data_IF_968388889473
#
_entry.id   IF_968388889473
#
_cell.length_a   1.000
_cell.length_b   1.000
_cell.length_c   1.000
_cell.angle_alpha   90.00
_cell.angle_beta   90.00
_cell.angle_gamma   90.00
#
_symmetry.space_group_name_H-M   'P 1'
#
loop_
_entity.id
_entity.type
_entity.pdbx_description
1 polymer ?
#
# COMPACT_ATOMS: atom_id res chain seq x y z
N UNK A 1 -23.20 -31.57 -27.46
CA UNK A 1 -23.66 -30.33 -27.21
C UNK A 1 -22.36 -29.51 -28.18
N UNK A 2 -22.85 -28.54 -28.41
CA UNK A 2 -22.06 -28.24 -29.74
C UNK A 2 -21.07 -27.10 -29.10
N UNK A 3 -19.46 -26.77 -29.15
CA UNK A 3 -18.89 -25.63 -28.28
C UNK A 3 -18.92 -24.71 -29.22
N UNK A 4 -19.23 -23.55 -28.34
CA UNK A 4 -19.32 -22.01 -28.46
C UNK A 4 -17.54 -21.62 -27.93
N UNK A 5 -16.95 -21.88 -29.13
CA UNK A 5 -15.72 -21.01 -29.66
C UNK A 5 -15.31 -19.80 -28.76
N UNK A 6 -14.72 -19.97 -28.11
CA UNK A 6 -14.48 -18.72 -26.97
C UNK A 6 -13.50 -17.91 -28.63
N UNK A 7 -14.45 -17.14 -29.27
CA UNK A 7 -13.56 -16.16 -30.28
C UNK A 7 -13.48 -15.23 -29.84
N UNK A 8 -12.04 -14.92 -29.97
CA UNK A 8 -11.44 -13.92 -29.22
C UNK A 8 -12.01 -12.51 -29.62
N UNK A 9 -12.93 -11.96 -28.85
CA UNK A 9 -13.75 -10.15 -29.40
C UNK A 9 -12.54 -9.42 -28.99
N UNK A 10 -11.44 -9.20 -30.08
CA UNK A 10 -10.43 -8.11 -30.44
C UNK A 10 -11.20 -6.53 -30.42
N UNK A 11 -12.58 -6.55 -30.61
CA UNK A 11 -13.65 -5.43 -30.37
C UNK A 11 -12.69 -4.70 -29.19
N UNK A 12 -12.77 -3.27 -29.36
CA UNK A 12 -12.61 -2.02 -28.36
C UNK A 12 -14.36 -2.09 -27.81
N UNK A 13 -14.09 -2.13 -26.59
CA UNK A 13 -15.13 -2.22 -25.82
C UNK A 13 -16.15 -0.63 -25.86
N UNK A 14 -17.68 -0.86 -26.68
CA UNK A 14 -17.72 0.63 -26.48
C UNK A 14 -17.96 1.13 -26.03
N UNK A 15 -18.23 2.41 -26.21
CA UNK A 15 -18.52 3.68 -25.51
C UNK A 15 -19.65 3.64 -24.03
N UNK A 16 -20.84 2.56 -24.53
CA UNK A 16 -21.43 2.47 -23.47
C UNK A 16 -21.25 1.19 -22.53
N UNK A 17 -20.47 0.06 -22.99
CA UNK A 17 -19.73 -0.73 -22.20
C UNK A 17 -18.78 -0.22 -21.29
N UNK A 18 -18.11 0.98 -21.45
CA UNK A 18 -16.65 1.19 -20.86
C UNK A 18 -17.56 2.38 -19.72
N UNK A 19 -18.53 3.08 -20.52
CA UNK A 19 -19.42 3.70 -19.45
C UNK A 19 -20.37 3.13 -18.00
N UNK A 20 -20.33 2.09 -18.38
CA UNK A 20 -21.52 1.28 -17.71
C UNK A 20 -20.69 0.55 -16.63
N UNK A 21 -19.20 -0.12 -17.31
CA UNK A 21 -18.10 -0.52 -16.16
C UNK A 21 -17.64 0.45 -15.25
N UNK A 22 -17.57 1.90 -15.74
CA UNK A 22 -16.84 2.69 -15.06
C UNK A 22 -18.43 3.06 -14.03
N UNK A 23 -19.47 2.80 -13.76
CA UNK A 23 -20.71 3.29 -13.18
C UNK A 23 -21.12 1.62 -12.20
N UNK A 24 -20.35 0.72 -12.56
CA UNK A 24 -19.93 -0.40 -11.68
C UNK A 24 -18.86 -0.27 -10.85
N UNK A 25 -18.23 1.01 -11.02
CA UNK A 25 -16.76 1.02 -9.99
C UNK A 25 -15.21 0.18 -10.52
N UNK A 26 -15.36 -0.55 -11.82
CA UNK A 26 -14.29 -1.02 -12.76
C UNK A 26 -13.92 -0.63 -13.18
N UNK A 27 -12.91 0.81 -12.76
CA UNK A 27 -11.73 1.34 -13.65
C UNK A 27 -10.71 0.67 -13.77
N UNK A 28 -10.30 0.76 -15.05
CA UNK A 28 -8.66 0.45 -15.22
C UNK A 28 -7.49 1.07 -14.01
N UNK A 29 -7.94 0.10 -13.03
CA UNK A 29 -6.57 1.27 -11.97
C UNK A 29 -5.47 -0.32 -12.48
N UNK A 30 -4.45 0.33 -12.93
CA UNK A 30 -3.08 -0.63 -13.04
C UNK A 30 -2.48 -0.84 -11.50
N UNK A 31 -2.47 -1.95 -11.31
CA UNK A 31 -2.05 -2.65 -10.29
C UNK A 31 -0.05 -1.76 -9.96
N UNK A 32 0.19 -2.07 -11.52
CA UNK A 32 1.53 -1.25 -11.49
C UNK A 32 1.77 -0.48 -11.01
N UNK A 33 1.08 0.88 -11.63
CA UNK A 33 0.91 2.47 -11.30
C UNK A 33 0.80 2.42 -9.55
N UNK A 34 0.21 2.15 -8.61
CA UNK A 34 0.02 2.14 -7.41
C UNK A 34 1.70 1.51 -7.09
N UNK A 35 1.88 0.34 -7.02
CA UNK A 35 3.53 -0.22 -6.79
C UNK A 35 4.28 1.09 -6.98
N UNK A 36 4.25 1.60 -8.38
CA UNK A 36 5.17 2.47 -8.48
C UNK A 36 5.34 3.62 -7.60
N UNK A 37 4.23 4.08 -7.49
CA UNK A 37 4.26 5.18 -6.99
C UNK A 37 4.29 4.93 -5.28
N UNK A 38 4.13 4.02 -5.33
CA UNK A 38 4.31 3.53 -3.66
C UNK A 38 5.95 3.58 -3.21
N UNK A 39 6.65 3.36 -4.42
CA UNK A 39 7.50 2.85 -4.01
C UNK A 39 8.99 4.40 -4.38
N UNK A 40 8.23 5.14 -5.20
CA UNK A 40 8.88 6.65 -5.38
C UNK A 40 8.83 7.16 -3.85
N UNK A 41 7.24 7.62 -3.84
CA UNK A 41 6.92 8.28 -1.92
C UNK A 41 7.85 7.58 -1.35
N UNK A 42 7.80 5.98 -1.03
CA UNK A 42 8.66 5.14 0.30
C UNK A 42 9.45 5.95 0.02
N UNK A 43 10.77 5.57 -1.55
CA UNK A 43 12.22 6.30 -1.70
C UNK A 43 12.07 7.65 -1.15
N UNK A 44 11.41 8.42 -1.60
CA UNK A 44 11.65 9.82 -1.43
C UNK A 44 11.62 10.00 0.40
N UNK A 45 10.79 9.40 0.91
CA UNK A 45 10.80 9.70 1.97
C UNK A 45 11.68 9.28 2.97
N UNK A 46 12.28 8.19 2.86
CA UNK A 46 13.05 7.66 3.43
C UNK A 46 14.41 8.10 3.38
N UNK A 47 14.77 9.26 1.72
CA UNK A 47 15.83 9.72 1.83
C UNK A 47 15.41 11.54 2.40
N UNK A 48 14.37 11.71 2.85
CA UNK A 48 13.78 12.93 3.10
C UNK A 48 14.19 12.75 4.68
N UNK A 49 14.13 11.37 5.46
CA UNK A 49 13.71 11.35 6.70
C UNK A 49 15.15 10.69 7.69
N UNK A 50 16.00 10.35 6.23
CA UNK A 50 17.21 9.47 7.06
C UNK A 50 18.09 10.65 7.86
N UNK A 51 18.45 11.92 7.59
CA UNK A 51 19.12 12.95 7.80
C UNK A 51 18.99 13.71 9.58
N UNK A 52 17.47 12.94 9.64
CA UNK A 52 16.84 13.44 10.96
C UNK A 52 16.75 11.85 12.04
N UNK A 53 16.53 10.96 11.27
CA UNK A 53 16.73 9.54 12.14
C UNK A 53 18.13 9.53 12.79
N UNK A 54 19.51 9.64 12.02
CA UNK A 54 20.69 9.62 11.83
C UNK A 54 21.02 10.29 13.00
N UNK A 55 20.88 11.88 13.45
CA UNK A 55 20.63 12.83 14.30
C UNK A 55 20.09 12.32 15.39
N UNK A 56 18.94 11.86 14.95
CA UNK A 56 18.18 11.53 16.47
C UNK A 56 18.61 9.78 17.59
N UNK A 57 19.07 8.85 16.22
CA UNK A 57 19.84 8.44 16.74
C UNK A 57 21.42 8.68 17.43
N UNK A 58 22.01 9.03 16.94
CA UNK A 58 23.36 9.83 17.15
C UNK A 58 23.07 10.45 18.87
N UNK A 59 21.96 11.26 19.13
CA UNK A 59 21.45 12.02 20.10
C UNK A 59 21.24 10.71 21.26
N UNK A 60 20.81 9.95 20.84
CA UNK A 60 20.19 8.66 22.05
C UNK A 60 22.00 7.75 22.40
N UNK A 61 22.37 7.46 21.58
CA UNK A 61 23.68 7.03 21.88
C UNK A 61 24.33 7.46 23.04
N UNK A 62 24.05 9.02 22.53
CA UNK A 62 25.51 10.02 23.10
C UNK A 62 24.96 9.93 24.28
N UNK A 63 23.48 9.96 24.66
CA UNK A 63 23.06 9.77 26.32
C UNK A 63 23.19 8.59 26.95
N UNK A 64 23.29 7.55 25.95
CA UNK A 64 23.82 6.06 26.41
C UNK A 64 24.96 6.28 26.92
N UNK A 65 25.98 7.20 26.94
CA UNK A 65 27.64 7.60 27.45
C UNK A 65 27.77 8.25 28.10
N UNK A 66 26.86 9.23 28.49
CA UNK A 66 27.24 10.44 29.31
C UNK A 66 27.70 9.86 30.65
N UNK A 67 28.45 10.87 31.43
CA UNK A 67 29.00 10.08 32.49
C UNK A 67 28.00 10.77 33.66
N UNK A 68 27.86 9.95 34.53
CA UNK A 68 26.87 10.04 35.62
C UNK A 68 27.29 10.79 36.90
N UNK A 69 27.93 11.59 36.59
CA UNK A 69 28.94 12.61 38.02
C UNK A 69 27.97 13.59 39.33
N UNK A 70 26.92 12.99 39.11
CA UNK A 70 25.60 13.78 40.07
C UNK A 70 24.32 13.30 40.58
N UNK A 71 24.01 13.75 42.01
CA UNK A 71 22.83 13.28 41.96
C UNK A 71 21.54 13.50 41.66
N UNK A 72 20.71 12.96 41.37
CA UNK A 72 19.29 13.41 40.10
C UNK A 72 19.79 13.18 38.89
N UNK A 73 21.54 13.21 38.42
CA UNK A 73 21.25 13.05 36.73
C UNK A 73 20.83 12.18 36.31
N UNK A 74 20.54 10.87 37.08
CA UNK A 74 19.67 9.51 36.47
C UNK A 74 18.58 9.96 35.82
N UNK A 75 17.72 10.56 36.90
CA UNK A 75 16.39 10.65 36.56
C UNK A 75 15.50 11.94 35.42
N UNK A 76 16.62 12.35 35.50
CA UNK A 76 16.91 13.73 33.91
C UNK A 76 17.04 13.23 32.97
N UNK A 77 18.13 12.61 32.73
CA UNK A 77 19.01 11.52 32.17
C UNK A 77 17.62 10.02 31.60
N UNK A 78 17.32 9.85 32.20
CA UNK A 78 15.77 8.62 31.77
C UNK A 78 14.70 9.65 31.45
N UNK A 79 14.59 10.68 31.85
CA UNK A 79 12.83 11.41 31.48
C UNK A 79 13.83 12.09 29.85
N UNK A 80 14.77 12.75 29.53
CA UNK A 80 15.21 12.73 28.57
C UNK A 80 15.25 11.92 27.70
N UNK A 81 15.96 11.16 27.56
CA UNK A 81 15.88 9.87 26.72
C UNK A 81 14.52 9.09 26.26
N UNK A 82 14.00 8.89 27.22
CA UNK A 82 12.25 8.10 27.21
C UNK A 82 11.65 9.14 26.66
N UNK A 83 11.49 10.65 26.59
CA UNK A 83 10.85 11.57 25.94
C UNK A 83 11.56 11.63 24.39
N UNK A 84 13.01 11.68 23.83
CA UNK A 84 13.48 11.15 22.73
C UNK A 84 13.19 10.21 21.82
N UNK A 85 13.08 9.11 22.55
CA UNK A 85 13.27 7.98 22.10
C UNK A 85 11.40 7.79 22.02
N UNK A 86 10.87 7.98 22.50
CA UNK A 86 9.26 8.38 22.18
C UNK A 86 9.03 9.09 20.80
N UNK A 87 9.40 10.29 20.92
CA UNK A 87 9.49 11.32 19.66
C UNK A 87 10.27 10.49 18.55
N UNK A 88 11.01 9.78 18.32
CA UNK A 88 11.80 8.94 17.69
C UNK A 88 10.74 7.90 17.14
N UNK A 89 10.25 7.33 18.04
CA UNK A 89 9.60 5.89 17.89
C UNK A 89 7.73 6.73 16.84
N UNK A 90 7.79 7.94 17.50
CA UNK A 90 6.45 8.36 16.10
C UNK A 90 7.07 9.13 15.17
N UNK A 91 7.99 9.22 15.04
CA UNK A 91 8.42 9.96 13.42
C UNK A 91 8.53 8.63 12.63
N UNK A 92 9.13 7.71 13.34
CA UNK A 92 9.05 6.10 12.54
C UNK A 92 7.88 5.54 12.28
N UNK A 93 6.50 5.84 13.06
CA UNK A 93 5.62 4.81 12.36
C UNK A 93 4.79 6.16 11.67
N UNK A 94 5.08 7.76 11.94
CA UNK A 94 4.64 8.68 10.97
C UNK A 94 4.27 8.06 9.22
N UNK A 95 5.74 7.46 8.57
CA UNK A 95 5.61 7.30 7.37
C UNK A 95 4.81 6.02 7.05
N UNK A 96 4.38 5.29 8.34
CA UNK A 96 3.41 3.49 7.82
C UNK A 96 2.18 4.23 7.41
N UNK A 97 1.60 5.51 7.89
CA UNK A 97 0.40 5.65 7.32
C UNK A 97 0.12 6.67 6.40
N UNK A 98 1.55 7.49 6.57
CA UNK A 98 1.79 8.85 5.24
C UNK A 98 1.36 8.45 4.18
N UNK A 99 2.37 6.89 3.59
CA UNK A 99 2.53 6.39 2.07
C UNK A 99 1.65 5.82 1.59
N UNK A 100 0.38 4.90 2.48
CA UNK A 100 -0.46 4.25 1.91
C UNK A 100 -1.78 4.98 1.79
N UNK A 101 -1.45 6.40 2.38
CA UNK A 101 -2.77 7.43 2.29
C UNK A 101 -2.38 8.31 0.76
N UNK A 102 -0.96 8.09 0.48
CA UNK A 102 -0.86 9.20 -0.71
C UNK A 102 -0.69 8.46 -1.67
N UNK A 103 -0.42 7.07 -1.74
CA UNK A 103 -0.34 5.63 -2.71
C UNK A 103 -2.11 5.68 -2.50
N UNK A 104 -3.49 5.69 -1.92
CA UNK A 104 -4.60 5.87 -1.83
C UNK A 104 -5.27 6.68 -3.15
N UNK A 105 -4.88 8.16 -2.72
CA UNK A 105 -4.88 9.23 -3.07
C UNK A 105 -4.42 9.23 -4.63
N UNK A 106 -3.17 9.14 -4.95
CA UNK A 106 -2.72 9.45 -5.98
C UNK A 106 -3.40 8.32 -7.02
N UNK A 107 -3.42 7.18 -6.89
CA UNK A 107 -4.06 6.22 -7.37
C UNK A 107 -5.30 6.55 -8.04
N UNK A 108 -5.87 7.79 -7.46
CA UNK A 108 -7.12 8.11 -8.65
C UNK A 108 -6.89 8.89 -9.68
N UNK A 109 -5.50 9.49 -9.60
CA UNK A 109 -5.11 10.05 -10.39
C UNK A 109 -5.22 9.52 -11.79
N UNK A 110 -4.87 8.19 -12.35
CA UNK A 110 -4.89 7.39 -13.76
C UNK A 110 -6.60 6.89 -14.02
N UNK A 111 -6.58 6.68 -13.23
CA UNK A 111 -8.75 6.16 -13.40
C UNK A 111 -9.73 7.13 -12.74
N UNK A 112 -9.01 8.22 -12.68
CA UNK A 112 -10.56 8.88 -11.95
C UNK A 112 -11.09 8.85 -11.11
N UNK A 113 -12.14 9.65 -10.56
CA UNK A 113 -12.94 9.59 -9.23
C UNK A 113 -14.52 8.57 -10.20
N UNK A 114 -14.33 7.82 -9.92
CA UNK A 114 -15.29 6.96 -10.05
C UNK A 114 -16.17 6.48 -8.84
N UNK A 115 -17.14 7.29 -7.89
CA UNK A 115 -18.02 6.43 -7.21
C UNK A 115 -19.18 5.71 -7.33
N UNK A 116 -19.10 4.72 -6.87
CA UNK A 116 -20.05 3.57 -7.79
C UNK A 116 -20.81 2.99 -6.39
N UNK A 117 -22.27 3.30 -6.07
CA UNK A 117 -23.09 2.64 -5.06
C UNK A 117 -22.96 1.48 -5.29
N UNK A 118 -22.81 0.25 -6.12
CA UNK A 118 -23.00 -0.81 -6.95
C UNK A 118 -21.56 -1.82 -6.16
N UNK A 119 -20.52 -1.05 -5.59
CA UNK A 119 -19.22 -1.70 -4.97
C UNK A 119 -19.52 -1.59 -3.22
N UNK A 120 -20.74 -0.70 -2.73
CA UNK A 120 -21.14 -0.72 -1.79
C UNK A 120 -22.19 -1.77 -1.22
N UNK A 121 -22.51 -2.52 -2.23
CA UNK A 121 -23.57 -3.56 -2.37
C UNK A 121 -23.01 -4.94 -1.53
N UNK A 122 -22.90 -5.60 -0.43
CA UNK A 122 -22.53 -7.02 0.02
C UNK A 122 -22.88 -8.00 -1.42
N UNK A 123 -21.67 -8.50 -1.77
CA UNK A 123 -21.63 -9.39 -3.29
C UNK A 123 -21.79 -10.66 -2.36
N UNK A 124 -22.60 -11.41 -2.16
CA UNK A 124 -22.92 -12.13 -1.62
C UNK A 124 -22.33 -13.62 -2.45
N UNK A 125 -22.43 -13.72 -3.77
CA UNK A 125 -21.49 -14.35 -4.37
C UNK A 125 -19.73 -14.37 -4.20
N UNK A 126 -19.22 -13.76 -3.40
CA UNK A 126 -18.42 -13.14 -3.07
C UNK A 126 -17.27 -14.55 -1.40
N UNK A 127 -18.47 -14.49 -1.20
CA UNK A 127 -18.57 -15.63 0.09
C UNK A 127 -18.81 -16.96 -0.39
N UNK A 128 -19.36 -17.46 -1.44
CA UNK A 128 -19.22 -18.78 -1.86
C UNK A 128 -17.68 -19.42 -2.02
N UNK A 129 -17.14 -20.20 -0.52
CA UNK A 129 -16.33 -21.02 -0.67
C UNK A 129 -15.73 -21.80 -1.63
N UNK A 130 -16.58 -22.23 -2.35
CA UNK A 130 -16.66 -23.19 -4.27
C UNK A 130 -16.21 -22.48 -4.90
N UNK A 131 -16.77 -21.16 -5.03
CA UNK A 131 -16.23 -20.52 -6.31
C UNK A 131 -14.82 -19.86 -6.08
N UNK A 132 -14.25 -19.78 -5.04
CA UNK A 132 -13.37 -19.35 -4.61
C UNK A 132 -12.26 -20.18 -4.77
N UNK A 133 -12.80 -21.75 -4.62
CA UNK A 133 -11.77 -22.74 -4.70
C UNK A 133 -11.76 -23.04 -6.46
N UNK A 134 -12.55 -22.88 -6.98
CA UNK A 134 -12.85 -22.80 -8.58
C UNK A 134 -11.88 -21.85 -9.32
N UNK A 135 -11.83 -20.81 -8.56
CA UNK A 135 -10.85 -19.42 -9.27
C UNK A 135 -9.78 -19.78 -8.90
N UNK A 136 -8.95 -20.29 -7.98
CA UNK A 136 -7.46 -20.92 -7.70
C UNK A 136 -7.18 -21.64 -8.91
N UNK A 137 -8.22 -22.77 -9.24
CA UNK A 137 -7.67 -23.64 -9.87
C UNK A 137 -7.73 -23.55 -11.50
N UNK A 138 -7.84 -21.95 -11.72
CA UNK A 138 -7.81 -21.50 -13.24
C UNK A 138 -6.50 -21.57 -13.72
N UNK A 139 -6.36 -22.92 -14.72
CA UNK A 139 -5.17 -22.05 -15.71
C UNK A 139 -4.35 -20.92 -16.33
N UNK A 140 -5.10 -19.60 -16.14
CA UNK A 140 -4.61 -18.41 -15.84
C UNK A 140 -4.11 -18.21 -14.53
N UNK A 141 -3.62 -18.67 -13.80
CA UNK A 141 -3.45 -18.41 -12.40
C UNK A 141 -1.96 -19.28 -12.40
N UNK A 142 -2.32 -20.35 -13.03
CA UNK A 142 -0.92 -21.52 -13.28
C UNK A 142 -0.04 -20.78 -13.77
N UNK A 143 -0.70 -20.16 -15.35
CA UNK A 143 0.66 -19.61 -16.17
C UNK A 143 1.32 -18.14 -15.68
N UNK A 144 0.30 -17.24 -14.74
CA UNK A 144 0.44 -16.28 -14.55
C UNK A 144 1.81 -16.36 -13.28
N UNK A 145 1.84 -18.08 -12.72
CA UNK A 145 2.39 -18.23 -11.94
C UNK A 145 3.82 -18.61 -12.20
N UNK A 146 3.76 -19.13 -13.40
CA UNK A 146 4.67 -19.60 -14.56
C UNK A 146 5.61 -18.11 -14.65
N UNK A 147 5.22 -17.32 -15.73
CA UNK A 147 5.55 -16.28 -15.93
C UNK A 147 6.05 -15.63 -14.80
N UNK A 148 5.96 -15.19 -13.83
CA UNK A 148 6.37 -14.85 -12.41
C UNK A 148 7.86 -15.50 -11.70
N UNK A 149 8.02 -16.90 -12.12
CA UNK A 149 8.96 -17.79 -12.06
C UNK A 149 10.54 -17.68 -12.71
N UNK A 150 9.80 -17.12 -14.04
CA UNK A 150 11.18 -16.99 -14.83
C UNK A 150 11.30 -15.85 -15.11
#
# INVERSE_FOLDING_TARGET
MADTSTEDKSEKASAQKLRKAREQGQTARSRDWATALGLLVSLKLLLLLMPGYLADFRALFGIGFAALDGDGTLDNLWSIAFTTTMLLLAKMLAPLFAVPLIVSIGSLVPGGWVLSGENLKPKLDRLNPLSYAQRLTQPKHLVELASTVV
#
